data_IF_766316315327
#
_entry.id   IF_766316315327
#
_cell.length_a   1.000
_cell.length_b   1.000
_cell.length_c   1.000
_cell.angle_alpha   90.00
_cell.angle_beta   90.00
_cell.angle_gamma   90.00
#
_symmetry.space_group_name_H-M   'P 1'
#
loop_
_entity.id
_entity.type
_entity.pdbx_description
1 polymer ?
#
# COMPACT_ATOMS: atom_id res chain seq x y z
N UNK A 1 20.78 33.59 21.69
CA UNK A 1 20.53 32.58 21.00
C UNK A 1 20.81 32.41 19.84
N UNK A 2 21.85 32.42 19.46
CA UNK A 2 22.33 32.12 18.14
C UNK A 2 21.72 30.67 17.88
N UNK A 3 20.35 31.18 17.32
CA UNK A 3 19.85 29.56 16.41
C UNK A 3 21.48 29.34 15.52
N UNK A 4 22.02 28.50 15.51
CA UNK A 4 22.94 27.48 14.24
C UNK A 4 22.01 27.15 13.72
N UNK A 5 21.95 27.86 12.34
CA UNK A 5 21.16 26.81 11.37
C UNK A 5 21.99 26.19 10.40
N UNK A 6 21.04 25.08 11.17
CA UNK A 6 21.90 23.78 10.79
C UNK A 6 22.07 23.79 9.37
N UNK A 7 23.43 24.00 8.83
CA UNK A 7 23.58 23.83 7.15
C UNK A 7 24.51 22.34 6.53
N UNK A 8 23.62 21.95 5.29
CA UNK A 8 24.18 20.76 5.13
C UNK A 8 25.37 20.81 4.71
N UNK A 9 26.16 19.28 4.90
CA UNK A 9 27.55 19.47 4.11
C UNK A 9 27.41 18.51 3.18
N UNK A 10 28.66 18.31 2.23
CA UNK A 10 28.89 18.13 1.28
C UNK A 10 28.56 16.34 1.30
N UNK A 11 28.83 15.82 2.08
CA UNK A 11 27.97 14.09 2.91
C UNK A 11 26.45 14.10 2.70
N UNK A 12 25.90 15.03 3.26
CA UNK A 12 24.64 15.57 3.46
C UNK A 12 23.89 15.35 2.18
N UNK A 13 24.31 16.30 1.03
CA UNK A 13 24.04 16.38 0.07
C UNK A 13 24.15 15.74 -0.74
N UNK A 14 24.74 14.83 -0.85
CA UNK A 14 25.38 13.54 -1.95
C UNK A 14 24.30 12.32 -1.12
N UNK A 15 23.75 12.03 0.23
CA UNK A 15 22.98 11.18 0.77
C UNK A 15 21.76 11.41 -0.07
N UNK A 16 21.36 12.59 0.48
CA UNK A 16 19.99 13.58 -0.23
C UNK A 16 19.35 13.04 -1.65
N UNK A 17 20.73 13.40 -2.73
CA UNK A 17 20.93 12.97 -3.98
C UNK A 17 20.29 11.39 -4.28
N UNK A 18 21.57 10.36 -3.83
CA UNK A 18 21.16 9.30 -3.88
C UNK A 18 19.51 8.56 -2.94
N UNK A 19 19.45 8.90 -2.03
CA UNK A 19 17.70 9.02 -1.79
C UNK A 19 16.38 9.20 -2.67
N UNK A 20 16.83 10.20 -3.09
CA UNK A 20 15.86 10.45 -4.24
C UNK A 20 16.36 9.96 -5.41
N UNK A 21 16.99 9.39 -5.93
CA UNK A 21 17.04 9.07 -6.80
C UNK A 21 16.08 7.35 -6.88
N UNK A 22 16.56 6.67 -5.55
CA UNK A 22 15.88 5.48 -5.63
C UNK A 22 14.44 5.54 -5.30
N UNK A 23 14.25 6.84 -4.70
CA UNK A 23 13.05 7.41 -4.12
C UNK A 23 12.16 7.43 -5.38
N UNK A 24 12.47 7.97 -6.31
CA UNK A 24 11.61 8.43 -7.56
C UNK A 24 11.61 7.11 -8.21
N UNK A 25 12.96 6.18 -8.38
CA UNK A 25 12.49 4.53 -8.75
C UNK A 25 11.59 3.86 -8.37
N UNK A 26 11.43 3.76 -6.85
CA UNK A 26 10.74 2.72 -6.10
C UNK A 26 9.19 3.64 -6.54
N UNK A 27 9.08 5.13 -6.51
CA UNK A 27 7.90 5.49 -6.83
C UNK A 27 7.29 5.47 -8.22
N UNK A 28 8.41 5.52 -9.07
CA UNK A 28 7.53 4.84 -10.32
C UNK A 28 7.19 3.17 -10.97
N UNK A 29 7.76 2.83 -9.98
CA UNK A 29 7.76 0.93 -10.23
C UNK A 29 6.33 0.87 -8.94
N UNK A 30 6.18 1.86 -7.90
CA UNK A 30 5.03 1.82 -7.55
C UNK A 30 3.70 1.98 -8.12
N UNK A 31 3.59 3.06 -8.86
CA UNK A 31 2.78 3.56 -9.56
C UNK A 31 2.45 2.13 -10.99
N UNK A 32 3.36 1.58 -11.35
CA UNK A 32 3.29 0.60 -11.85
C UNK A 32 2.52 -0.36 -11.55
N UNK A 33 2.74 -0.81 -10.64
CA UNK A 33 2.08 -2.00 -9.31
C UNK A 33 0.51 -1.52 -9.21
N UNK A 34 0.29 -0.41 -8.95
CA UNK A 34 -0.62 0.61 -8.98
C UNK A 34 -1.79 -0.12 -10.19
N UNK A 35 -1.16 0.66 -11.13
CA UNK A 35 -1.65 0.03 -12.41
C UNK A 35 -1.73 -0.91 -13.09
N UNK A 36 -1.20 -2.00 -12.93
CA UNK A 36 -1.21 -3.45 -12.57
C UNK A 36 -2.56 -3.98 -11.83
N UNK A 37 -2.68 -3.78 -10.37
CA UNK A 37 -3.88 -3.84 -9.51
C UNK A 37 -5.32 -3.53 -10.19
N UNK A 38 -5.38 -2.63 -10.51
CA UNK A 38 -6.21 -1.69 -11.18
C UNK A 38 -6.74 -2.70 -12.59
N UNK A 39 -5.95 -2.75 -13.50
CA UNK A 39 -6.13 -3.46 -14.58
C UNK A 39 -6.88 -5.51 -14.02
N UNK A 40 -5.57 -5.95 -13.07
CA UNK A 40 -6.21 -7.40 -12.34
C UNK A 40 -7.20 -7.35 -11.77
N UNK A 41 -7.72 -6.37 -11.00
CA UNK A 41 -9.14 -5.80 -10.48
C UNK A 41 -10.07 -6.15 -11.38
N UNK A 42 -9.68 -5.14 -12.48
CA UNK A 42 -10.67 -5.20 -13.70
C UNK A 42 -11.33 -6.69 -14.36
N UNK A 43 -9.91 -7.15 -14.28
CA UNK A 43 -10.11 -8.34 -15.03
C UNK A 43 -10.19 -9.44 -13.97
N UNK A 44 -10.18 -9.20 -12.97
CA UNK A 44 -11.39 -10.53 -11.75
C UNK A 44 -12.29 -10.23 -12.32
N UNK A 45 -12.33 -8.98 -11.87
CA UNK A 45 -14.39 -8.64 -11.48
C UNK A 45 -14.98 -9.64 -13.06
N UNK A 46 -14.70 -9.39 -14.13
CA UNK A 46 -15.36 -9.75 -15.77
C UNK A 46 -14.57 -11.41 -16.11
N UNK A 47 -14.01 -11.90 -15.41
CA UNK A 47 -13.68 -13.27 -15.33
C UNK A 47 -14.69 -14.29 -14.02
N UNK A 48 -14.82 -13.82 -13.25
CA UNK A 48 -15.39 -14.29 -11.82
C UNK A 48 -17.22 -13.86 -12.57
N UNK A 49 -17.51 -12.84 -13.12
CA UNK A 49 -19.18 -12.89 -13.87
C UNK A 49 -18.83 -13.55 -14.69
N UNK A 50 -18.20 -14.10 -15.65
CA UNK A 50 -17.86 -15.14 -16.57
C UNK A 50 -18.01 -16.38 -15.86
N UNK A 51 -17.48 -16.76 -15.58
CA UNK A 51 -17.26 -18.31 -14.47
C UNK A 51 -18.71 -18.34 -13.96
N UNK A 52 -19.68 -17.32 -13.27
CA UNK A 52 -20.91 -17.58 -12.66
C UNK A 52 -21.69 -17.82 -13.62
N UNK A 53 -21.89 -17.40 -14.73
CA UNK A 53 -22.78 -17.36 -15.95
C UNK A 53 -22.64 -18.99 -16.39
N UNK A 54 -21.65 -19.82 -16.05
CA UNK A 54 -21.58 -21.55 -16.50
C UNK A 54 -22.35 -22.00 -16.27
N UNK A 55 -23.23 -22.94 -17.11
CA UNK A 55 -24.05 -23.61 -16.41
C UNK A 55 -23.25 -25.16 -15.00
N UNK A 56 -22.33 -25.18 -15.18
CA UNK A 56 -21.32 -26.01 -14.15
C UNK A 56 -20.27 -25.04 -13.32
N UNK A 57 -21.02 -23.93 -12.87
CA UNK A 57 -20.03 -23.33 -12.00
C UNK A 57 -19.25 -23.92 -11.20
N UNK A 58 -17.80 -24.07 -11.24
CA UNK A 58 -17.22 -24.72 -9.92
C UNK A 58 -17.27 -24.35 -8.84
N UNK A 59 -17.14 -23.23 -8.45
CA UNK A 59 -17.72 -22.88 -6.71
C UNK A 59 -18.94 -23.01 -6.68
N UNK A 60 -20.53 -23.05 -7.42
CA UNK A 60 -21.46 -23.38 -6.78
C UNK A 60 -21.22 -24.52 -6.65
N UNK A 61 -20.38 -25.45 -6.36
CA UNK A 61 -20.26 -26.96 -5.92
C UNK A 61 -19.95 -26.88 -4.61
N UNK A 62 -19.28 -25.98 -4.05
CA UNK A 62 -18.42 -25.65 -3.13
C UNK A 62 -19.83 -25.32 -1.59
N UNK A 63 -20.89 -24.93 -1.99
CA UNK A 63 -21.75 -24.90 -0.90
C UNK A 63 -22.31 -23.42 -0.61
N UNK A 64 -22.97 -22.82 -0.12
CA UNK A 64 -23.54 -21.76 0.34
C UNK A 64 -23.05 -21.08 1.47
N UNK A 65 -22.60 -22.19 2.28
CA UNK A 65 -21.93 -21.80 3.49
C UNK A 65 -20.36 -21.45 3.54
N UNK A 66 -19.77 -22.15 2.24
CA UNK A 66 -18.66 -21.53 1.71
C UNK A 66 -18.30 -19.78 2.18
N UNK A 67 -17.13 -19.20 2.77
CA UNK A 67 -17.07 -17.96 3.04
C UNK A 67 -16.63 -17.33 1.60
N UNK A 68 -16.01 -18.17 0.80
CA UNK A 68 -15.39 -18.03 -0.58
C UNK A 68 -16.21 -17.17 -1.22
N UNK A 69 -17.40 -17.86 -1.44
CA UNK A 69 -18.82 -17.77 -2.48
C UNK A 69 -19.46 -16.16 -1.73
N UNK A 70 -19.41 -15.69 -1.03
CA UNK A 70 -19.30 -14.62 -0.38
C UNK A 70 -18.86 -13.45 -0.52
N UNK A 71 -17.73 -13.61 -0.67
CA UNK A 71 -16.39 -12.86 -1.10
C UNK A 71 -16.27 -12.84 -2.97
N UNK A 72 -16.32 -13.97 -3.62
CA UNK A 72 -16.23 -13.56 -5.06
C UNK A 72 -16.50 -12.72 -5.83
N UNK A 73 -18.03 -12.04 -5.31
CA UNK A 73 -18.13 -10.92 -6.13
C UNK A 73 -17.82 -9.46 -5.85
N UNK A 74 -16.84 -9.58 -5.05
CA UNK A 74 -16.10 -8.16 -4.24
C UNK A 74 -14.43 -8.51 -4.46
N UNK A 75 -14.28 -9.26 -5.07
CA UNK A 75 -12.48 -9.64 -5.24
C UNK A 75 -12.19 -8.55 -6.21
N UNK A 76 -12.45 -7.99 -7.24
CA UNK A 76 -12.36 -7.09 -8.12
C UNK A 76 -12.21 -5.42 -7.69
N UNK A 77 -13.33 -5.45 -6.69
CA UNK A 77 -13.89 -4.57 -5.68
C UNK A 77 -12.01 -4.06 -4.57
N UNK A 78 -12.18 -4.96 -3.89
CA UNK A 78 -11.05 -5.12 -2.51
C UNK A 78 -9.93 -5.08 -3.58
N UNK A 79 -8.86 -5.44 -5.01
CA UNK A 79 -8.00 -5.10 -5.44
C UNK A 79 -8.05 -3.27 -5.71
N UNK A 80 -8.99 -2.98 -6.43
CA UNK A 80 -9.10 -0.97 -6.85
C UNK A 80 -9.18 -0.41 -5.44
N UNK A 81 -9.38 -1.15 -4.38
CA UNK A 81 -9.40 -0.35 -2.87
C UNK A 81 -7.90 -0.80 -2.75
N UNK A 82 -7.69 -1.54 -2.89
CA UNK A 82 -6.30 -2.06 -2.15
C UNK A 82 -5.28 -0.92 -3.53
N UNK A 83 -5.32 -0.56 -4.58
CA UNK A 83 -4.42 0.18 -5.61
C UNK A 83 -4.76 1.24 -5.05
N UNK A 84 -6.08 2.13 -4.67
CA UNK A 84 -6.41 3.51 -4.29
C UNK A 84 -5.24 4.06 -2.78
N UNK A 85 -5.66 2.90 -1.72
CA UNK A 85 -4.77 3.07 -0.38
C UNK A 85 -3.47 2.72 -0.49
N UNK A 86 -2.48 2.28 -1.95
CA UNK A 86 -1.37 2.30 -1.62
C UNK A 86 -0.92 3.76 -2.93
N UNK A 87 -1.74 3.85 -3.45
CA UNK A 87 -1.39 5.45 -3.79
C UNK A 87 -1.34 5.88 -3.43
N UNK A 88 -1.23 6.46 -1.99
CA UNK A 88 -0.99 7.77 -0.94
C UNK A 88 0.46 7.93 -0.82
N UNK A 89 0.53 6.62 -0.23
CA UNK A 89 1.99 6.47 0.26
C UNK A 89 3.20 6.54 -1.34
N UNK A 90 2.84 6.14 -2.57
CA UNK A 90 3.73 6.13 -3.38
C UNK A 90 3.48 7.67 -3.93
N UNK A 91 2.53 8.54 -3.51
CA UNK A 91 2.32 9.53 -4.06
C UNK A 91 3.74 10.44 -3.46
N UNK A 92 3.60 10.18 -2.03
CA UNK A 92 4.45 11.26 -1.04
C UNK A 92 5.71 10.76 -1.51
N UNK A 93 6.04 9.60 -1.71
CA UNK A 93 7.31 9.21 -1.84
C UNK A 93 7.91 10.04 -3.63
N UNK A 94 7.11 10.19 -4.29
CA UNK A 94 7.15 10.57 -5.48
C UNK A 94 7.31 12.13 -5.43
N UNK A 95 6.67 12.72 -4.49
CA UNK A 95 6.89 14.26 -4.33
C UNK A 95 8.09 14.54 -3.37
N UNK A 96 8.55 13.87 -2.66
CA UNK A 96 9.94 13.79 -1.50
C UNK A 96 11.19 14.00 -2.95
N UNK A 97 10.82 12.53 -3.68
CA UNK A 97 11.80 12.10 -4.49
C UNK A 97 12.33 13.80 -5.53
N UNK A 98 11.21 14.33 -5.88
CA UNK A 98 11.28 15.68 -7.09
C UNK A 98 11.34 16.40 -6.08
N UNK A 99 10.57 16.87 -5.34
CA UNK A 99 11.40 17.97 -4.59
C UNK A 99 12.69 17.87 -4.07
N UNK A 100 13.23 16.74 -3.49
CA UNK A 100 14.65 17.13 -3.24
C UNK A 100 15.65 17.27 -4.29
N UNK A 101 15.61 16.62 -5.25
CA UNK A 101 16.09 16.65 -6.41
C UNK A 101 16.07 18.22 -7.05
N UNK A 102 14.64 18.94 -7.06
CA UNK A 102 14.87 20.39 -7.47
C UNK A 102 15.11 20.95 -6.21
N UNK A 103 14.98 20.83 -4.90
CA UNK A 103 15.97 21.74 -4.09
C UNK A 103 17.26 21.65 -4.11
N UNK A 104 18.06 20.35 -4.07
CA UNK A 104 19.75 20.38 -4.18
C UNK A 104 19.99 21.24 -5.64
N UNK A 105 18.99 21.22 -6.53
CA UNK A 105 19.50 22.43 -7.97
C UNK A 105 19.51 23.58 -7.49
N UNK A 106 18.48 23.77 -6.83
CA UNK A 106 18.14 25.51 -7.06
C UNK A 106 18.97 25.97 -5.77
N UNK A 107 19.26 25.39 -4.64
CA UNK A 107 19.90 25.72 -3.16
C UNK A 107 19.05 26.14 -2.22
N UNK A 108 17.56 25.79 -2.71
CA UNK A 108 16.39 26.28 -2.37
C UNK A 108 16.07 25.54 -0.94
N UNK A 109 16.63 25.93 0.61
CA UNK A 109 15.80 24.94 1.87
C UNK A 109 14.37 24.93 2.08
N UNK A 110 13.78 25.89 1.49
CA UNK A 110 12.18 26.29 1.54
C UNK A 110 11.62 24.88 0.50
N UNK A 111 12.02 24.31 -0.54
CA UNK A 111 12.04 23.59 -1.41
C UNK A 111 11.92 21.91 -0.60
N UNK A 112 13.18 21.64 0.20
CA UNK A 112 14.01 20.79 0.58
C UNK A 112 12.50 20.43 1.65
N UNK A 113 12.44 21.45 2.71
CA UNK A 113 11.51 21.67 3.89
C UNK A 113 10.05 20.58 3.53
N UNK A 114 9.62 21.06 2.37
CA UNK A 114 8.60 20.72 1.83
C UNK A 114 8.60 19.53 1.63
N UNK A 115 9.97 18.63 0.29
CA UNK A 115 10.02 17.58 0.08
C UNK A 115 10.04 16.72 1.35
N UNK A 116 10.64 16.99 2.26
CA UNK A 116 11.20 16.23 3.98
C UNK A 116 9.54 16.19 4.30
N UNK A 117 9.04 17.08 4.15
CA UNK A 117 7.16 16.91 4.60
C UNK A 117 7.02 15.53 4.29
N UNK A 118 6.74 15.98 2.91
CA UNK A 118 6.36 14.62 1.81
C UNK A 118 6.80 13.30 2.70
N UNK A 119 8.27 13.03 2.99
CA UNK A 119 8.44 11.64 3.32
C UNK A 119 8.20 11.54 4.65
N UNK A 120 8.36 12.47 5.38
CA UNK A 120 7.40 12.60 6.72
C UNK A 120 6.07 11.65 6.41
N UNK A 121 5.31 12.54 6.12
CA UNK A 121 3.65 11.71 5.40
C UNK A 121 3.56 10.19 4.85
N UNK A 122 5.11 9.63 3.89
CA UNK A 122 5.54 8.78 3.81
C UNK A 122 5.48 7.61 4.53
N UNK A 123 6.35 8.18 5.75
CA UNK A 123 6.36 7.23 6.38
C UNK A 123 5.32 6.82 7.80
N UNK A 124 4.65 8.02 8.00
CA UNK A 124 3.69 7.88 8.79
C UNK A 124 2.17 7.43 8.51
N UNK A 125 2.05 7.30 7.16
CA UNK A 125 1.16 6.33 6.48
C UNK A 125 1.44 4.87 6.64
N UNK A 126 3.04 4.71 6.04
CA UNK A 126 3.03 3.17 5.91
C UNK A 126 2.67 2.72 7.65
N UNK A 127 3.64 3.55 8.75
CA UNK A 127 3.11 2.98 9.79
C UNK A 127 1.99 3.06 10.90
N UNK A 128 1.15 3.28 9.83
CA UNK A 128 -0.46 3.12 10.61
C UNK A 128 -1.15 2.51 9.60
N UNK A 129 -1.03 1.88 8.55
CA UNK A 129 -1.09 0.68 7.96
C UNK A 129 -0.30 -0.80 8.51
N UNK A 130 1.04 -0.25 9.43
CA UNK A 130 1.51 -1.39 9.86
C UNK A 130 0.88 -1.88 10.68
N UNK A 131 0.55 -0.84 12.08
CA UNK A 131 -0.20 -0.77 12.86
C UNK A 131 -1.54 -1.64 12.65
N UNK A 132 -1.85 -1.50 11.78
CA UNK A 132 -3.46 -1.53 11.11
C UNK A 132 -3.40 -3.26 10.74
N UNK A 133 -2.62 -3.51 10.08
CA UNK A 133 -2.51 -4.81 9.50
C UNK A 133 -2.13 -5.41 10.34
N UNK A 134 -1.07 -5.77 11.66
CA UNK A 134 -0.71 -6.45 12.79
C UNK A 134 -2.22 -6.79 13.73
N UNK A 135 -2.89 -5.41 13.68
CA UNK A 135 -3.88 -5.82 14.42
C UNK A 135 -5.16 -6.63 13.92
N UNK A 136 -5.51 -6.45 12.62
CA UNK A 136 -6.06 -7.50 12.03
C UNK A 136 -5.85 -8.63 11.83
N UNK A 137 -4.10 -9.25 11.97
CA UNK A 137 -3.77 -10.56 12.04
C UNK A 137 -3.94 -10.79 13.20
N UNK A 138 -3.81 -10.05 14.67
CA UNK A 138 -4.11 -10.73 15.97
C UNK A 138 -5.28 -11.41 16.19
N UNK A 139 -6.29 -10.32 15.72
CA UNK A 139 -7.77 -10.70 15.68
C UNK A 139 -8.25 -11.58 15.01
N UNK A 140 -7.74 -12.04 13.59
CA UNK A 140 -7.38 -13.13 12.73
C UNK A 140 -7.10 -14.55 13.50
N UNK A 141 -5.87 -14.44 13.84
CA UNK A 141 -5.54 -15.52 15.01
C UNK A 141 -6.61 -15.91 16.23
N UNK A 142 -6.79 -14.82 16.63
CA UNK A 142 -7.95 -15.40 17.84
C UNK A 142 -8.94 -15.90 17.34
N UNK A 143 -9.48 -15.60 16.54
CA UNK A 143 -10.76 -15.96 16.07
C UNK A 143 -10.69 -17.43 15.48
N UNK A 144 -9.62 -17.39 14.60
CA UNK A 144 -9.75 -18.80 14.32
C UNK A 144 -8.80 -19.72 15.62
N UNK A 145 -8.32 -19.72 16.66
CA UNK A 145 -8.54 -20.10 17.78
C UNK A 145 -9.41 -20.61 18.57
N UNK A 146 -10.62 -19.55 18.71
CA UNK A 146 -11.62 -19.57 19.38
C UNK A 146 -12.66 -20.96 18.43
N UNK A 147 -12.47 -20.32 17.15
CA UNK A 147 -13.03 -21.66 16.22
C UNK A 147 -12.91 -22.49 16.46
N UNK A 148 -11.46 -22.95 16.45
CA UNK A 148 -11.03 -23.91 16.57
C UNK A 148 -11.41 -24.70 18.27
N UNK A 149 -11.32 -24.28 18.89
CA UNK A 149 -12.29 -24.54 20.54
C UNK A 149 -13.10 -24.90 20.74
N UNK A 150 -14.17 -23.98 19.89
CA UNK A 150 -15.41 -24.45 19.83
C UNK A 150 -15.93 -25.63 18.98
N UNK A 151 -15.14 -26.35 18.01
CA UNK A 151 -14.93 -27.71 17.51
C UNK A 151 -14.62 -28.61 18.37
N UNK A 152 -13.85 -28.22 19.25
CA UNK A 152 -12.92 -29.69 20.26
C UNK A 152 -13.88 -29.58 20.99
N UNK A 153 -14.63 -28.71 21.83
CA UNK A 153 -15.20 -28.89 23.31
C UNK A 153 -16.83 -29.38 22.37
N UNK A 154 -16.85 -29.58 21.29
CA UNK A 154 -18.52 -29.99 20.89
C UNK A 154 -18.69 -31.65 20.55
N UNK A 155 -17.39 -32.13 20.72
CA UNK A 155 -17.46 -33.70 20.73
C UNK A 155 -16.80 -34.01 22.44
#
# INVERSE_FOLDING_TARGET
MNEEKLSLNDLAIAALRESAKWCMFLSIVGFIFIGLMVIGGLFMTVAMSAISSMPNDPYSQMGASNPFMAIKGFIGLIYILFALLYFFPIYYLFNYAKGTKQALESGNGEVLSKALVNLKSHHKFLGIMTIVIISLYIIGIIAVVAFAASFAGGM
#
